data_IF_329734909564
#
_entry.id   IF_329734909564
#
_cell.length_a   1.000
_cell.length_b   1.000
_cell.length_c   1.000
_cell.angle_alpha   90.00
_cell.angle_beta   90.00
_cell.angle_gamma   90.00
#
_symmetry.space_group_name_H-M   'P 1'
#
loop_
_entity.id
_entity.type
_entity.pdbx_description
1 polymer ?
#
# COMPACT_ATOMS: atom_id res chain seq x y z
N UNK A 1 6.43 -1.22 6.92
CA UNK A 1 5.49 0.30 7.61
C UNK A 1 4.12 0.47 7.08
N UNK A 2 3.04 0.13 8.45
CA UNK A 2 2.06 -0.27 8.08
C UNK A 2 0.88 0.98 7.81
N UNK A 3 1.45 2.36 7.92
CA UNK A 3 1.41 3.78 7.08
C UNK A 3 1.02 3.17 5.85
N UNK A 4 2.41 2.60 5.05
CA UNK A 4 2.26 2.55 3.75
C UNK A 4 0.92 1.53 2.94
N UNK A 5 1.18 0.16 4.31
CA UNK A 5 -0.20 -0.67 3.58
C UNK A 5 -1.80 0.50 4.02
N UNK A 6 -2.08 0.97 4.85
CA UNK A 6 -3.39 2.34 5.14
C UNK A 6 -3.46 3.05 4.00
N UNK A 7 -2.59 3.45 3.83
CA UNK A 7 -2.46 4.51 2.03
C UNK A 7 -2.64 3.35 0.99
N UNK A 8 -2.43 2.22 0.69
CA UNK A 8 -2.75 1.44 -0.62
C UNK A 8 -4.11 0.71 -0.20
N UNK A 9 -4.29 0.35 1.02
CA UNK A 9 -5.83 -0.12 1.15
C UNK A 9 -7.16 1.15 1.30
N UNK A 10 -6.76 2.20 1.70
CA UNK A 10 -7.34 3.61 1.44
C UNK A 10 -7.66 4.24 0.28
N UNK A 11 -6.24 4.17 -0.95
CA UNK A 11 -6.48 4.03 -2.14
C UNK A 11 -7.66 2.91 -2.96
N UNK A 12 -7.84 1.95 -2.42
CA UNK A 12 -8.39 0.72 -2.86
C UNK A 12 -9.98 1.33 -2.83
N UNK A 13 -10.12 1.34 -1.32
CA UNK A 13 -11.74 1.73 -0.97
C UNK A 13 -12.27 2.95 -1.74
N UNK A 14 -11.36 3.75 -2.31
CA UNK A 14 -11.98 5.02 -2.52
C UNK A 14 -12.11 4.46 -4.08
N UNK A 15 -11.32 4.03 -5.26
CA UNK A 15 -11.36 3.56 -6.51
C UNK A 15 -12.55 2.43 -6.43
N UNK A 16 -12.65 1.69 -5.45
CA UNK A 16 -13.79 0.63 -5.50
C UNK A 16 -14.35 0.78 -3.96
N UNK A 17 -15.42 1.62 -3.97
CA UNK A 17 -16.31 1.88 -2.50
C UNK A 17 -17.48 1.04 -2.37
N UNK A 18 -17.22 0.75 -1.21
CA UNK A 18 -17.84 -0.65 -1.13
C UNK A 18 -19.41 -0.22 -1.05
N UNK A 19 -19.75 0.66 -0.77
CA UNK A 19 -21.20 0.96 -1.20
C UNK A 19 -21.75 0.95 -3.04
N UNK A 20 -20.70 1.51 -3.33
CA UNK A 20 -21.06 1.73 -5.00
C UNK A 20 -20.93 -0.05 -5.39
N UNK A 21 -20.11 -0.93 -4.97
CA UNK A 21 -19.92 -2.46 -5.04
C UNK A 21 -21.39 -3.47 -4.38
N UNK A 22 -21.68 -2.66 -3.26
CA UNK A 22 -23.06 -3.20 -3.44
C UNK A 22 -24.09 -2.85 -3.78
N UNK A 23 -24.12 -1.63 -3.89
CA UNK A 23 -25.02 -1.11 -5.13
C UNK A 23 -25.27 -1.78 -6.45
N UNK A 24 -23.93 -2.16 -7.31
CA UNK A 24 -23.65 -2.72 -8.49
C UNK A 24 -23.67 -1.12 -9.19
N UNK A 25 -23.57 -0.31 -9.07
CA UNK A 25 -23.15 0.75 -9.71
C UNK A 25 -22.48 2.21 -9.40
N UNK A 26 -22.77 3.21 -10.02
CA UNK A 26 -21.66 3.93 -9.30
C UNK A 26 -20.04 4.10 -9.25
N UNK A 27 -19.49 3.12 -9.76
CA UNK A 27 -17.86 3.15 -9.83
C UNK A 27 -17.53 4.48 -10.45
N UNK A 28 -16.32 4.89 -9.96
CA UNK A 28 -15.76 6.30 -10.10
C UNK A 28 -14.81 5.74 -11.02
N UNK A 29 -13.76 4.93 -11.68
CA UNK A 29 -13.27 4.69 -12.66
C UNK A 29 -13.87 3.77 -13.80
N UNK A 30 -13.27 3.80 -14.68
CA UNK A 30 -13.16 2.80 -16.01
C UNK A 30 -13.10 1.34 -15.47
N UNK A 31 -12.42 1.11 -14.80
CA UNK A 31 -11.62 -0.18 -14.67
C UNK A 31 -12.95 -1.11 -13.84
N UNK A 32 -14.09 -0.08 -12.99
CA UNK A 32 -15.66 -1.00 -12.59
C UNK A 32 -14.50 -1.12 -10.98
N UNK A 33 -15.19 -2.90 -10.55
CA UNK A 33 -14.61 -3.46 -9.81
C UNK A 33 -13.76 -3.89 -9.91
N UNK A 34 -12.68 -3.58 -10.90
CA UNK A 34 -11.70 -4.20 -11.30
C UNK A 34 -10.19 -4.37 -10.42
N UNK A 35 -10.31 -3.46 -9.13
CA UNK A 35 -9.16 -3.01 -9.12
C UNK A 35 -8.69 -4.44 -7.48
N UNK A 36 -7.51 -4.64 -7.91
CA UNK A 36 -6.48 -5.64 -7.38
C UNK A 36 -5.50 -5.11 -6.07
N UNK A 37 -5.43 -5.71 -5.00
CA UNK A 37 -4.85 -5.69 -3.95
C UNK A 37 -3.93 -6.43 -4.18
N UNK A 38 -1.92 -6.41 -4.58
CA UNK A 38 -1.53 -6.86 -4.34
C UNK A 38 -0.77 -8.06 -5.59
N UNK A 39 -1.55 -8.25 -6.42
CA UNK A 39 -2.06 -9.26 -7.25
C UNK A 39 -2.26 -8.40 -8.96
N UNK A 40 -1.37 -9.53 -10.23
CA UNK A 40 -1.72 -8.76 -11.11
C UNK A 40 -3.36 -9.49 -11.35
N UNK A 41 -3.75 -8.87 -12.74
CA UNK A 41 -4.73 -9.25 -13.64
C UNK A 41 -5.10 -11.21 -13.64
N UNK A 42 -5.60 -11.42 -13.46
CA UNK A 42 -5.95 -13.21 -13.65
C UNK A 42 -7.15 -13.70 -15.30
N UNK A 43 -6.93 -14.54 -15.83
CA UNK A 43 -7.64 -14.68 -17.11
C UNK A 43 -9.21 -14.52 -16.40
N UNK A 44 -9.57 -14.87 -15.40
CA UNK A 44 -10.86 -14.84 -14.56
C UNK A 44 -11.30 -13.34 -14.40
N UNK A 45 -11.19 -12.91 -14.52
CA UNK A 45 -10.98 -11.20 -14.08
C UNK A 45 -11.43 -10.75 -15.26
N UNK A 46 -11.11 -11.38 -17.08
CA UNK A 46 -11.59 -10.51 -17.90
C UNK A 46 -12.70 -10.98 -17.92
N UNK A 47 -13.32 -9.80 -18.78
CA UNK A 47 -14.61 -9.62 -19.38
C UNK A 47 -15.28 -9.89 -20.62
N UNK A 48 -14.98 -11.05 -21.15
CA UNK A 48 -15.23 -11.86 -22.40
C UNK A 48 -16.22 -11.36 -23.29
N UNK A 49 -17.10 -10.06 -22.92
CA UNK A 49 -17.96 -9.34 -23.77
C UNK A 49 -17.31 -8.20 -24.03
N UNK A 50 -15.62 -8.02 -23.57
CA UNK A 50 -15.28 -6.56 -24.28
C UNK A 50 -13.90 -6.84 -24.77
N UNK A 51 -13.88 -6.09 -26.16
CA UNK A 51 -12.44 -6.30 -26.58
C UNK A 51 -11.23 -6.46 -25.98
N UNK A 52 -11.25 -5.61 -24.86
CA UNK A 52 -10.63 -5.53 -23.41
C UNK A 52 -10.79 -5.26 -21.92
N UNK A 53 -10.55 -5.54 -21.31
CA UNK A 53 -10.59 -5.22 -19.88
C UNK A 53 -10.03 -4.55 -19.21
N UNK A 54 -10.55 -2.82 -18.83
CA UNK A 54 -9.63 -2.12 -17.89
C UNK A 54 -9.61 -2.62 -16.55
N UNK A 55 -8.18 -2.55 -15.76
CA UNK A 55 -8.41 -2.69 -14.99
C UNK A 55 -7.03 -1.94 -13.91
N UNK A 56 -7.27 -2.01 -12.61
CA UNK A 56 -6.16 -1.67 -12.06
C UNK A 56 -5.48 -2.67 -10.85
N UNK A 57 -4.54 -2.39 -10.76
CA UNK A 57 -3.89 -3.50 -9.67
C UNK A 57 -2.51 -2.38 -8.95
N UNK A 58 -2.63 -2.70 -7.62
CA UNK A 58 -1.93 -1.85 -6.39
C UNK A 58 -1.38 -2.64 -5.86
N UNK A 59 -0.30 -2.24 -5.76
CA UNK A 59 0.89 -2.33 -4.72
C UNK A 59 1.78 -0.89 -3.84
N UNK A 60 2.22 -1.09 -2.63
CA UNK A 60 2.95 -0.46 -2.11
C UNK A 60 4.87 -1.18 -2.52
N UNK A 61 5.20 -0.18 -3.91
CA UNK A 61 6.54 -0.33 -4.12
C UNK A 61 7.66 -0.33 -3.67
N UNK A 62 7.80 0.95 -2.11
CA UNK A 62 8.70 1.17 -1.63
C UNK A 62 8.28 1.66 -0.57
N UNK A 63 9.04 1.63 0.35
CA UNK A 63 8.56 2.94 1.70
C UNK A 63 10.07 2.97 2.50
N UNK A 64 10.07 3.80 3.08
CA UNK A 64 11.16 4.22 3.73
C UNK A 64 11.27 5.44 5.00
N UNK A 65 11.65 5.07 5.92
CA UNK A 65 12.26 6.08 7.10
C UNK A 65 13.55 6.84 7.11
N UNK A 66 13.76 8.34 7.22
CA UNK A 66 14.85 8.63 7.06
C UNK A 66 14.46 9.74 8.09
N UNK A 67 15.83 9.69 9.49
CA UNK A 67 16.03 10.21 10.64
C UNK A 67 16.27 11.76 10.04
N UNK A 68 16.11 12.65 11.39
CA UNK A 68 16.28 14.62 10.59
C UNK A 68 17.81 14.61 11.18
N UNK A 69 18.83 13.44 11.70
CA UNK A 69 19.83 14.02 11.91
C UNK A 69 20.63 12.73 12.99
N UNK A 70 21.74 13.06 13.44
CA UNK A 70 22.19 11.88 14.39
C UNK A 70 21.58 11.69 15.76
N UNK A 71 21.31 12.77 16.39
CA UNK A 71 20.64 13.16 17.30
C UNK A 71 18.97 13.84 17.66
N UNK A 72 18.30 13.10 16.37
CA UNK A 72 17.23 13.13 16.69
C UNK A 72 16.24 12.09 16.90
N UNK A 73 15.12 12.14 18.05
CA UNK A 73 14.53 11.17 18.75
C UNK A 73 14.08 10.31 17.21
N UNK A 74 13.63 9.04 17.93
CA UNK A 74 13.45 8.07 16.79
C UNK A 74 11.84 8.48 16.14
N UNK A 75 10.91 8.67 16.86
CA UNK A 75 9.81 9.74 16.37
C UNK A 75 9.73 10.56 15.61
N UNK A 76 10.94 11.23 15.31
CA UNK A 76 10.72 12.56 14.48
C UNK A 76 11.61 11.93 12.91
N UNK A 77 11.45 11.17 12.76
CA UNK A 77 11.56 10.69 11.35
C UNK A 77 10.45 11.03 10.26
N UNK A 78 10.77 10.89 9.40
CA UNK A 78 10.24 11.38 7.72
C UNK A 78 9.61 10.28 7.17
N UNK A 79 8.87 9.56 7.22
CA UNK A 79 8.17 8.37 6.54
C UNK A 79 7.93 8.57 4.97
N UNK A 80 8.24 8.03 4.00
CA UNK A 80 7.38 8.22 2.77
C UNK A 80 7.15 6.47 2.04
N UNK A 81 6.05 6.35 0.81
CA UNK A 81 6.06 5.54 0.41
C UNK A 81 5.59 5.91 -0.96
N UNK A 82 5.61 4.45 -1.92
CA UNK A 82 5.36 4.82 -3.32
C UNK A 82 4.17 4.05 -3.79
N UNK A 83 3.26 4.08 -3.69
CA UNK A 83 1.94 3.82 -4.34
C UNK A 83 2.34 3.71 -5.57
N UNK A 84 2.06 2.10 -6.18
CA UNK A 84 2.69 1.86 -7.39
C UNK A 84 1.20 1.92 -7.86
N UNK A 85 0.63 2.10 -9.07
CA UNK A 85 -0.76 1.45 -9.64
C UNK A 85 -0.62 1.11 -10.94
N UNK A 86 -0.97 0.30 -11.46
CA UNK A 86 -0.68 -0.57 -12.60
C UNK A 86 -1.97 -0.38 -13.51
N UNK A 87 -2.13 0.56 -14.56
CA UNK A 87 -3.34 0.70 -14.78
C UNK A 87 -3.48 0.11 -16.24
N UNK A 88 -4.09 -0.97 -16.91
CA UNK A 88 -3.96 -1.64 -17.98
C UNK A 88 -5.18 -2.07 -18.58
N UNK A 89 -5.17 -1.98 -20.03
CA UNK A 89 -5.93 -3.09 -20.58
C UNK A 89 -5.81 -4.49 -21.13
N UNK A 90 -6.51 -4.73 -19.90
CA UNK A 90 -6.05 -6.62 -20.24
C UNK A 90 -7.12 -7.38 -21.77
N UNK A 91 -6.27 -8.18 -21.81
CA UNK A 91 -6.62 -9.14 -22.86
C UNK A 91 -6.36 -10.60 -22.25
N UNK A 92 -7.35 -11.62 -22.93
CA UNK A 92 -6.15 -13.21 -23.16
C UNK A 92 -5.15 -12.96 -24.18
N UNK A 93 -4.07 -13.56 -23.46
CA UNK A 93 -2.49 -13.91 -24.85
C UNK A 93 -2.61 -15.11 -23.95
N UNK A 94 -1.69 -16.20 -25.12
CA UNK A 94 -1.56 -17.38 -25.11
C UNK A 94 0.01 -17.54 -25.28
N UNK A 95 0.58 -18.44 -24.72
CA UNK A 95 2.16 -18.54 -24.61
C UNK A 95 2.33 -19.89 -25.41
N UNK A 96 3.75 -19.99 -25.93
CA UNK A 96 4.05 -20.80 -26.55
C UNK A 96 3.90 -22.12 -26.51
N UNK A 97 3.42 -22.64 -25.31
CA UNK A 97 3.47 -23.93 -24.67
C UNK A 97 1.88 -23.96 -24.96
N UNK A 98 1.04 -22.93 -25.60
CA UNK A 98 -0.62 -22.83 -25.40
C UNK A 98 -1.39 -22.53 -24.31
N UNK A 99 -1.01 -22.43 -22.79
CA UNK A 99 -1.48 -21.78 -21.85
C UNK A 99 -1.93 -20.52 -21.95
N UNK A 100 -3.30 -20.06 -21.55
CA UNK A 100 -3.40 -18.97 -21.81
C UNK A 100 -3.79 -18.40 -20.52
N UNK A 101 -3.58 -17.16 -20.32
CA UNK A 101 -3.15 -15.91 -19.16
C UNK A 101 -3.88 -14.21 -19.85
N UNK A 102 -3.69 -13.76 -18.35
CA UNK A 102 -4.44 -12.40 -18.99
C UNK A 102 -2.66 -11.41 -18.59
N UNK A 103 -2.80 -10.68 -20.18
CA UNK A 103 -1.73 -9.86 -20.51
C UNK A 103 -2.31 -7.99 -20.54
N UNK A 104 -1.71 -6.70 -20.35
CA UNK A 104 -2.03 -6.06 -21.04
C UNK A 104 -2.27 -5.97 -22.70
N UNK A 105 -2.86 -5.58 -23.36
CA UNK A 105 -2.90 -5.45 -24.91
C UNK A 105 -1.34 -4.94 -25.74
N UNK A 106 -1.09 -5.63 -26.27
CA UNK A 106 -0.16 -5.19 -27.11
C UNK A 106 -0.67 -4.65 -28.82
N UNK A 107 -0.81 -3.62 -28.89
CA UNK A 107 -1.75 -3.19 -29.83
C UNK A 107 -1.86 -1.61 -30.16
N UNK A 108 -0.99 -1.14 -30.96
CA UNK A 108 -1.29 0.60 -31.74
C UNK A 108 -2.67 0.98 -31.85
N UNK A 109 -3.46 0.67 -31.19
CA UNK A 109 -4.90 1.29 -31.23
C UNK A 109 -5.36 2.64 -30.54
N UNK A 110 -5.38 3.69 -30.93
CA UNK A 110 -5.58 4.72 -30.54
C UNK A 110 -6.57 5.12 -29.72
N UNK A 111 -7.45 3.95 -30.02
CA UNK A 111 -8.63 4.42 -29.17
C UNK A 111 -8.50 4.04 -27.97
N UNK A 112 -8.37 2.68 -27.69
CA UNK A 112 -7.76 1.93 -26.85
C UNK A 112 -6.63 2.65 -26.07
N UNK A 113 -6.10 3.08 -26.65
CA UNK A 113 -4.69 4.52 -25.82
C UNK A 113 -5.61 5.75 -25.28
N UNK A 114 -6.42 6.06 -25.82
CA UNK A 114 -7.19 6.82 -25.21
C UNK A 114 -8.34 7.00 -24.06
N UNK A 115 -8.40 4.86 -23.71
CA UNK A 115 -9.16 4.77 -22.99
C UNK A 115 -8.32 4.58 -21.55
N UNK A 116 -6.79 4.40 -22.16
CA UNK A 116 -5.80 3.89 -20.75
C UNK A 116 -5.73 5.15 -20.43
N UNK A 117 -5.30 6.26 -21.18
CA UNK A 117 -5.06 7.72 -20.68
C UNK A 117 -6.79 8.35 -19.67
N UNK A 118 -7.46 7.88 -20.14
CA UNK A 118 -8.57 8.46 -19.37
C UNK A 118 -8.90 7.49 -17.85
N UNK A 119 -8.70 6.38 -18.34
CA UNK A 119 -8.52 5.52 -17.00
C UNK A 119 -7.34 6.41 -15.97
N UNK A 120 -6.05 6.46 -16.60
CA UNK A 120 -5.07 6.93 -15.65
C UNK A 120 -5.49 8.62 -14.91
N UNK A 121 -6.19 9.18 -15.89
CA UNK A 121 -6.29 10.51 -15.54
C UNK A 121 -7.43 10.78 -14.76
N UNK A 122 -8.40 9.71 -14.77
CA UNK A 122 -9.56 9.44 -13.41
C UNK A 122 -8.72 8.72 -11.94
N UNK A 123 -8.26 7.87 -12.00
CA UNK A 123 -7.07 7.36 -10.35
C UNK A 123 -6.73 8.42 -10.31
N UNK A 124 -5.38 9.24 -10.80
CA UNK A 124 -5.09 10.51 -10.43
C UNK A 124 -5.92 11.85 -9.91
N UNK A 125 -7.42 12.53 -10.88
CA UNK A 125 -7.98 13.19 -10.19
C UNK A 125 -8.96 12.30 -8.84
N UNK A 126 -9.37 10.71 -9.04
CA UNK A 126 -9.60 10.64 -7.78
C UNK A 126 -8.93 10.40 -6.05
N UNK A 127 -7.94 10.36 -6.54
CA UNK A 127 -7.22 10.13 -5.57
C UNK A 127 -6.46 11.50 -5.00
N UNK A 128 -5.97 12.74 -5.51
CA UNK A 128 -5.35 14.04 -5.50
C UNK A 128 -6.76 15.20 -5.31
N UNK A 129 -7.75 15.07 -5.55
CA UNK A 129 -8.51 16.37 -6.07
C UNK A 129 -9.70 16.16 -5.51
N UNK A 130 -10.14 15.22 -6.43
CA UNK A 130 -11.72 14.65 -5.75
C UNK A 130 -12.06 14.73 -4.73
N UNK A 131 -13.33 15.07 -4.15
CA UNK A 131 -14.05 15.47 -2.47
C UNK A 131 -14.53 13.72 -2.35
N UNK A 132 -14.53 12.51 -3.25
CA UNK A 132 -14.21 11.37 -3.11
C UNK A 132 -13.34 10.31 -2.28
N UNK A 133 -11.68 11.15 -2.91
CA UNK A 133 -10.44 10.89 -2.33
C UNK A 133 -10.05 11.46 -1.07
N UNK A 134 -10.97 12.09 -0.58
CA UNK A 134 -10.67 12.57 0.99
C UNK A 134 -10.42 11.09 2.30
N UNK A 135 -10.97 9.97 2.03
CA UNK A 135 -10.25 8.59 2.75
C UNK A 135 -8.86 8.67 2.54
N UNK A 136 -8.10 8.55 1.06
CA UNK A 136 -6.67 8.57 1.30
C UNK A 136 -6.12 9.54 1.33
N UNK A 137 -6.78 10.88 1.23
CA UNK A 137 -5.63 11.91 1.39
C UNK A 137 -5.53 11.97 2.98
N UNK A 138 -6.56 11.45 3.85
CA UNK A 138 -6.59 11.32 5.60
C UNK A 138 -5.79 10.50 5.90
N UNK A 139 -5.57 9.76 5.08
CA UNK A 139 -3.94 8.69 5.76
C UNK A 139 -2.48 8.61 5.45
N UNK A 140 -2.54 9.70 4.83
CA UNK A 140 -1.03 10.74 4.04
C UNK A 140 -1.35 11.95 4.28
N UNK A 141 0.44 12.32 4.71
CA UNK A 141 0.54 13.49 4.70
C UNK A 141 0.41 14.53 3.77
N UNK A 142 0.69 14.14 2.32
CA UNK A 142 0.54 14.48 0.86
C UNK A 142 1.44 13.67 -0.24
N UNK A 143 0.20 13.90 -1.18
CA UNK A 143 1.58 13.56 -2.42
C UNK A 143 2.71 15.01 -2.85
N UNK A 144 3.77 14.12 -2.90
CA UNK A 144 4.71 14.86 -3.10
C UNK A 144 5.72 14.81 -4.80
N UNK A 145 4.96 13.31 -5.33
CA UNK A 145 5.28 13.01 -6.64
C UNK A 145 3.99 12.23 -7.34
N UNK A 146 3.73 12.91 -8.50
CA UNK A 146 3.24 11.76 -9.80
C UNK A 146 4.05 11.67 -10.27
N UNK A 147 4.33 10.45 -10.71
CA UNK A 147 4.91 10.01 -12.19
C UNK A 147 3.97 8.79 -12.98
N UNK A 148 4.20 9.00 -14.02
CA UNK A 148 3.14 7.96 -15.53
C UNK A 148 4.52 7.47 -16.23
N UNK A 149 4.62 6.07 -15.95
CA UNK A 149 5.46 5.12 -16.40
C UNK A 149 4.76 4.37 -17.93
N UNK A 150 4.84 4.77 -19.30
CA UNK A 150 4.09 4.09 -19.95
C UNK A 150 4.83 2.53 -19.92
N UNK A 151 4.39 1.58 -20.22
CA UNK A 151 5.01 0.37 -20.14
C UNK A 151 5.31 -0.09 -21.68
N UNK A 152 6.67 -0.42 -22.03
CA UNK A 152 7.18 -0.58 -23.67
C UNK A 152 8.24 -1.57 -23.29
N UNK A 153 8.16 -2.54 -24.19
CA UNK A 153 9.22 -3.77 -24.81
C UNK A 153 9.80 -2.83 -25.94
N UNK A 154 11.34 -2.45 -25.85
CA UNK A 154 11.44 -1.53 -26.94
C UNK A 154 12.22 -2.87 -28.45
N UNK A 155 12.83 -4.00 -27.95
CA UNK A 155 13.35 -4.92 -28.79
C UNK A 155 12.20 -5.22 -29.11
N UNK A 156 10.94 -5.41 -28.94
CA UNK A 156 9.91 -6.54 -29.73
C UNK A 156 9.28 -5.44 -30.86
N UNK A 157 9.84 -3.91 -30.59
CA UNK A 157 8.51 -2.96 -31.13
C UNK A 157 6.91 -2.68 -30.66
N UNK A 158 6.83 -3.11 -29.55
CA UNK A 158 5.62 -3.22 -28.96
C UNK A 158 5.36 -2.67 -27.95
N UNK A 159 4.17 -1.56 -28.21
CA UNK A 159 3.97 -0.81 -26.90
C UNK A 159 2.22 -1.68 -26.17
N UNK A 160 2.73 -2.01 -24.82
CA UNK A 160 1.70 -2.53 -24.20
C UNK A 160 0.66 -1.43 -23.60
N UNK A 161 -0.82 -1.84 -23.78
CA UNK A 161 -1.77 -0.41 -23.20
C UNK A 161 -1.52 -0.71 -22.07
N UNK A 162 -0.58 -0.17 -21.11
CA UNK A 162 -0.13 -0.26 -20.24
C UNK A 162 0.37 0.70 -19.31
N UNK A 163 0.20 1.47 -18.15
CA UNK A 163 0.73 2.84 -17.48
C UNK A 163 0.77 1.93 -16.00
N UNK A 164 2.49 3.20 -16.00
CA UNK A 164 2.45 2.63 -14.29
C UNK A 164 2.75 4.33 -13.63
N UNK A 165 1.63 4.28 -12.34
CA UNK A 165 1.33 5.15 -12.15
C UNK A 165 2.20 4.98 -10.58
N UNK A 166 2.95 6.08 -10.14
CA UNK A 166 3.77 6.30 -9.49
C UNK A 166 3.33 7.15 -8.06
N UNK A 167 2.43 7.03 -7.10
CA UNK A 167 2.25 8.44 -5.80
C UNK A 167 3.18 8.25 -4.96
N UNK A 168 4.05 9.26 -4.69
CA UNK A 168 5.40 9.47 -3.85
C UNK A 168 4.25 10.11 -2.61
N UNK A 169 4.26 9.65 -1.69
CA UNK A 169 3.61 9.50 -0.54
C UNK A 169 4.40 10.45 0.61
N UNK A 170 4.36 11.53 1.36
CA UNK A 170 4.53 11.39 2.48
C UNK A 170 3.74 10.94 3.56
N UNK A 171 4.02 10.48 4.56
CA UNK A 171 3.09 9.39 5.53
C UNK A 171 3.62 9.59 7.33
N UNK A 172 2.21 9.52 8.00
CA UNK A 172 2.90 9.76 9.61
C UNK A 172 3.49 8.26 9.38
N UNK A 173 3.86 8.58 10.52
CA UNK A 173 4.96 7.09 11.38
C UNK A 173 4.02 5.80 11.80
N UNK A 174 4.47 5.17 11.69
CA UNK A 174 3.77 3.84 12.77
C UNK A 174 3.49 4.40 14.06
N UNK A 175 2.90 3.95 15.20
CA UNK A 175 2.70 4.25 16.15
C UNK A 175 1.91 3.03 17.03
N UNK A 176 2.82 2.22 17.71
CA UNK A 176 2.10 1.02 18.52
C UNK A 176 2.05 1.64 20.17
N UNK A 177 1.23 1.03 20.51
CA UNK A 177 0.05 1.11 21.33
C UNK A 177 0.99 0.34 22.53
N UNK A 178 1.52 0.55 23.86
CA UNK A 178 2.43 -0.92 24.46
C UNK A 178 0.71 -1.50 25.25
N UNK A 179 -0.74 -1.20 25.40
CA UNK A 179 -1.48 -2.45 25.61
C UNK A 179 -2.20 -2.88 24.47
N UNK A 180 -1.42 -2.94 23.15
CA UNK A 180 -1.77 -3.65 22.16
C UNK A 180 -2.64 -3.43 21.11
N UNK A 181 -3.05 -4.36 20.31
CA UNK A 181 -3.41 -3.64 18.97
C UNK A 181 -3.10 -3.50 17.54
N UNK A 182 -4.03 -3.00 16.52
CA UNK A 182 -3.66 -2.21 15.70
C UNK A 182 -2.64 -0.86 15.70
N UNK A 183 -1.30 -0.88 15.04
CA UNK A 183 -0.88 0.47 15.13
C UNK A 183 -1.37 1.51 14.17
N UNK A 184 -1.44 2.77 14.60
CA UNK A 184 -1.48 3.87 14.03
C UNK A 184 -0.51 4.16 12.84
N UNK A 185 -1.56 3.86 11.50
CA UNK A 185 -2.46 4.95 11.18
C UNK A 185 -3.75 3.52 10.76
N UNK A 186 -3.47 2.12 10.56
CA UNK A 186 -4.06 1.20 10.36
C UNK A 186 -5.45 1.47 11.47
N UNK A 187 -5.03 1.33 12.33
CA UNK A 187 -6.46 1.45 13.31
C UNK A 187 -7.47 2.70 13.51
N UNK A 188 -6.73 3.64 12.88
CA UNK A 188 -8.11 4.58 12.65
C UNK A 188 -8.38 4.97 11.24
N UNK A 189 -7.72 3.69 10.03
CA UNK A 189 -8.14 3.34 8.66
C UNK A 189 -9.37 2.51 9.04
N UNK A 190 -9.28 1.45 10.23
CA UNK A 190 -10.72 0.50 10.47
C UNK A 190 -11.47 0.94 10.80
N UNK A 191 -11.50 2.04 11.92
CA UNK A 191 -12.41 2.91 12.80
C UNK A 191 -13.52 3.51 11.62
N UNK A 192 -12.59 4.23 10.52
CA UNK A 192 -13.92 4.74 9.15
C UNK A 192 -14.31 3.90 8.08
N UNK A 193 -13.94 2.90 7.83
CA UNK A 193 -14.27 1.95 6.59
C UNK A 193 -14.92 1.51 6.96
N UNK A 194 -16.25 1.27 5.83
CA UNK A 194 -17.51 0.43 5.71
C UNK A 194 -17.73 -1.04 6.40
N UNK A 195 -18.30 -1.19 7.09
CA UNK A 195 -18.22 -2.76 7.51
C UNK A 195 -18.77 -3.57 6.40
N UNK A 196 -18.21 -4.83 6.15
CA UNK A 196 -18.16 -5.36 5.15
C UNK A 196 -16.84 -4.74 3.67
N UNK A 197 -16.33 -3.96 4.16
CA UNK A 197 -16.01 -3.57 3.15
C UNK A 197 -13.93 -4.47 2.39
N UNK A 198 -13.51 -4.44 1.59
CA UNK A 198 -12.53 -5.51 1.33
C UNK A 198 -11.52 -5.02 2.15
N UNK A 199 -11.51 -3.39 2.40
CA UNK A 199 -10.25 -2.83 3.06
C UNK A 199 -10.08 -3.25 4.73
N UNK A 200 -11.60 -2.97 4.89
CA UNK A 200 -11.83 -3.36 6.79
C UNK A 200 -11.61 -5.15 6.55
N UNK A 201 -11.88 -6.07 6.25
CA UNK A 201 -11.76 -6.98 6.27
C UNK A 201 -10.32 -8.01 6.20
N UNK A 202 -9.36 -7.02 5.54
CA UNK A 202 -7.60 -7.04 5.80
C UNK A 202 -7.23 -6.33 7.19
N UNK A 203 -7.74 -5.62 7.50
CA UNK A 203 -7.23 -4.92 8.40
C UNK A 203 -8.25 -5.76 10.03
N UNK A 204 -9.30 -6.66 10.13
CA UNK A 204 -9.60 -7.66 10.74
C UNK A 204 -9.04 -8.69 10.97
N UNK A 205 -8.33 -9.24 9.45
CA UNK A 205 -7.48 -10.26 9.88
C UNK A 205 -6.14 -9.94 10.26
N UNK A 206 -5.61 -8.95 10.16
CA UNK A 206 -4.75 -8.06 10.78
C UNK A 206 -4.51 -8.43 12.22
N UNK A 207 -5.85 -7.74 12.80
CA UNK A 207 -6.01 -7.14 14.39
C UNK A 207 -5.92 -8.71 14.87
N UNK A 208 -5.98 -9.72 14.72
CA UNK A 208 -5.79 -10.98 14.84
C UNK A 208 -4.53 -11.36 15.30
N UNK A 209 -3.36 -10.24 14.64
CA UNK A 209 -2.40 -11.11 14.75
C UNK A 209 -1.79 -9.84 15.96
N UNK A 210 -2.54 -8.82 16.53
CA UNK A 210 -2.18 -8.25 17.43
C UNK A 210 -2.73 -8.37 18.55
N UNK A 211 -3.89 -9.17 18.47
CA UNK A 211 -5.21 -9.68 19.54
C UNK A 211 -3.76 -10.97 20.54
N UNK A 212 -3.16 -10.08 21.66
CA UNK A 212 -2.72 -11.01 22.66
C UNK A 212 -1.34 -10.66 22.84
N UNK A 213 -0.67 -10.00 21.42
CA UNK A 213 0.44 -9.47 21.61
C UNK A 213 0.94 -8.66 22.82
N UNK A 214 1.01 -8.55 24.09
CA UNK A 214 1.38 -7.96 24.80
C UNK A 214 2.77 -7.88 24.96
N UNK A 215 3.87 -7.22 24.51
CA UNK A 215 5.33 -7.00 24.55
C UNK A 215 5.21 -7.67 25.97
N UNK A 216 6.40 -8.61 26.08
CA UNK A 216 6.42 -8.94 27.64
C UNK A 216 7.26 -7.67 28.16
N UNK A 217 6.76 -7.34 29.03
CA UNK A 217 7.54 -6.04 29.62
C UNK A 217 9.14 -6.50 29.80
N UNK A 218 9.95 -5.51 29.36
CA UNK A 218 11.66 -5.97 29.44
C UNK A 218 11.71 -6.08 31.15
N UNK A 219 11.73 -6.99 31.62
CA UNK A 219 11.64 -7.51 32.92
C UNK A 219 13.01 -7.21 33.54
N UNK A 220 13.92 -7.26 33.03
CA UNK A 220 15.79 -6.99 32.87
C UNK A 220 16.53 -7.43 32.00
N UNK A 221 17.34 -6.44 31.94
CA UNK A 221 18.86 -6.88 31.18
C UNK A 221 19.35 -7.27 32.03
N UNK A 222 19.75 -9.25 31.67
CA UNK A 222 21.07 -9.58 32.73
C UNK A 222 21.96 -9.18 31.69
N UNK A 223 23.13 -8.27 32.54
CA UNK A 223 24.61 -8.27 31.94
C UNK A 223 25.49 -9.57 32.26
N UNK A 224 25.68 -10.67 31.19
CA UNK A 224 26.47 -10.94 32.43
C UNK A 224 27.95 -10.59 31.77
N UNK A 225 28.48 -10.54 32.64
CA UNK A 225 29.81 -10.04 32.51
C UNK A 225 30.70 -11.07 32.56
N UNK A 226 32.00 -10.74 32.17
CA UNK A 226 33.19 -11.82 31.92
C UNK A 226 33.06 -12.77 32.82
N UNK A 227 33.05 -13.93 32.88
CA UNK A 227 33.50 -14.96 34.40
C UNK A 227 34.57 -14.97 34.64
N UNK A 228 35.84 -14.79 33.64
CA UNK A 228 37.25 -14.27 33.70
C UNK A 228 37.69 -12.64 33.88
N UNK A 229 36.87 -11.72 34.25
CA UNK A 229 37.21 -10.33 34.54
C UNK A 229 38.11 -10.39 35.68
N UNK A 230 38.91 -9.94 36.15
CA UNK A 230 39.69 -9.50 37.07
C UNK A 230 38.23 -8.39 38.20
N UNK A 231 38.21 -8.88 39.39
CA UNK A 231 37.21 -7.90 40.09
C UNK A 231 38.09 -6.39 40.87
N UNK A 232 38.97 -6.38 40.48
CA UNK A 232 40.08 -5.53 40.76
C UNK A 232 40.30 -4.31 39.65
N UNK A 233 40.15 -4.61 38.44
CA UNK A 233 40.20 -3.72 37.56
C UNK A 233 38.83 -3.13 36.72
N UNK A 234 38.05 -3.93 36.63
CA UNK A 234 36.52 -3.94 36.55
C UNK A 234 35.66 -3.02 37.72
N UNK A 235 34.93 -2.21 37.57
CA UNK A 235 34.18 -1.15 38.12
C UNK A 235 32.72 -1.75 37.65
N UNK A 236 31.91 -2.03 38.45
CA UNK A 236 30.55 -2.34 37.75
C UNK A 236 30.22 -0.98 37.45
N UNK A 237 29.49 -0.40 36.07
CA UNK A 237 29.19 0.37 36.20
C UNK A 237 27.52 0.27 36.63
N UNK A 238 27.90 1.53 38.06
CA UNK A 238 26.42 1.25 38.96
C UNK A 238 25.11 2.05 38.82
N UNK A 239 24.46 1.21 37.75
CA UNK A 239 22.95 1.96 37.08
C UNK A 239 21.79 1.72 38.57
N UNK A 240 21.93 2.69 39.05
CA UNK A 240 21.19 2.44 40.33
C UNK A 240 20.14 4.28 39.85
N UNK A 241 19.27 3.74 39.26
CA UNK A 241 17.95 4.26 38.38
C UNK A 241 16.73 3.79 39.20
N UNK A 242 16.43 3.90 40.87
CA UNK A 242 15.41 3.87 40.84
C UNK A 242 14.19 5.19 40.00
N UNK A 243 13.12 4.79 39.24
CA UNK A 243 12.52 5.59 39.26
C UNK A 243 10.87 5.48 39.38
N UNK A 244 11.22 5.56 40.82
CA UNK A 244 9.83 5.97 41.72
C UNK A 244 8.95 7.01 41.16
N UNK A 245 7.87 6.70 40.39
CA UNK A 245 6.78 7.87 40.42
C UNK A 245 5.71 7.30 39.48
#
# INVERSE_FOLDING_TARGET
MFSAEAMRLAAIEVVTPHAALAAGSGLPTLAGKRAYDSRAVAIGDLDATLEYTPVLSFYTAASRTAQRGDAAAFDDGECEAVLEIVAELAVAAEDEDGSTFADAMARDDPEARLVLAALVAQVIYLLTEAPAGALFRKFILGVRRVEEEPFAVPNLGLRWQRTIIRLTCGLPQDRFDPAGGLPEPVRSLMGVLPEGSYARGKLDALAGHFAGSTLPSLAGVAIFGDPDADPETDRPIATTGDIDA
#
